data_IF_027458659438
#
_entry.id   IF_027458659438
#
_cell.length_a   1.000
_cell.length_b   1.000
_cell.length_c   1.000
_cell.angle_alpha   90.00
_cell.angle_beta   90.00
_cell.angle_gamma   90.00
#
_symmetry.space_group_name_H-M   'P 1'
#
loop_
_entity.id
_entity.type
_entity.pdbx_description
1 polymer ?
#
# COMPACT_ATOMS: atom_id res chain seq x y z
N UNK A 1 22.56 19.96 7.12
CA UNK A 1 21.36 19.93 7.76
C UNK A 1 20.21 18.49 7.02
N UNK A 2 20.31 17.39 8.03
CA UNK A 2 19.93 16.45 7.87
C UNK A 2 18.19 16.39 7.48
N UNK A 3 17.82 16.27 6.30
CA UNK A 3 16.30 15.91 5.79
C UNK A 3 15.86 15.81 6.96
N UNK A 4 14.53 16.06 7.28
CA UNK A 4 13.46 15.47 8.17
C UNK A 4 13.23 14.32 7.40
N UNK A 5 13.34 13.21 8.28
CA UNK A 5 13.08 11.97 7.66
C UNK A 5 11.16 11.67 8.20
N UNK A 6 10.27 12.24 6.63
CA UNK A 6 9.28 11.99 6.52
C UNK A 6 8.60 10.40 6.98
N UNK A 7 7.68 10.12 8.35
CA UNK A 7 7.21 8.78 8.10
C UNK A 7 6.66 8.51 7.25
N UNK A 8 6.60 7.24 6.62
CA UNK A 8 5.57 6.83 5.63
C UNK A 8 4.37 6.12 6.00
N UNK A 9 3.15 6.57 5.39
CA UNK A 9 1.77 6.48 5.72
C UNK A 9 1.54 4.93 6.14
N UNK A 10 1.22 4.40 6.79
CA UNK A 10 0.74 3.19 7.30
C UNK A 10 -0.53 2.07 7.13
N UNK A 11 -0.42 0.98 6.65
CA UNK A 11 -1.46 0.32 6.30
C UNK A 11 -2.37 0.27 7.70
N UNK A 12 -3.70 0.99 7.67
CA UNK A 12 -5.03 0.72 8.45
C UNK A 12 -4.87 -0.56 9.08
N UNK A 13 -5.10 -1.91 8.03
CA UNK A 13 -5.22 -3.41 8.25
C UNK A 13 -4.13 -3.98 7.74
N UNK A 14 -3.94 -4.98 8.50
CA UNK A 14 -2.91 -6.04 8.13
C UNK A 14 -3.54 -7.69 7.79
N UNK A 15 -3.66 -8.03 6.48
CA UNK A 15 -4.63 -9.35 6.49
C UNK A 15 -3.68 -10.50 6.21
N UNK A 16 -4.10 -12.19 5.88
CA UNK A 16 -3.24 -13.14 5.78
C UNK A 16 -3.02 -12.72 4.59
N UNK A 17 -1.96 -13.09 4.23
CA UNK A 17 -1.28 -13.22 2.42
C UNK A 17 -0.83 -11.84 2.22
N UNK A 18 -0.74 -10.88 3.14
CA UNK A 18 -0.03 -9.78 2.78
C UNK A 18 1.17 -10.04 2.90
N UNK A 19 1.63 -8.89 1.94
CA UNK A 19 3.46 -9.21 1.62
C UNK A 19 3.99 -7.75 2.31
N UNK A 20 5.15 -7.95 2.63
CA UNK A 20 5.83 -6.80 3.37
C UNK A 20 7.69 -7.26 2.74
N UNK A 21 8.18 -6.20 2.10
CA UNK A 21 9.46 -5.93 1.71
C UNK A 21 10.05 -5.34 2.49
N UNK A 22 11.19 -5.77 2.86
CA UNK A 22 12.01 -5.23 3.39
C UNK A 22 13.68 -5.86 3.29
N UNK A 23 14.29 -4.71 2.78
CA UNK A 23 15.73 -4.78 2.46
C UNK A 23 15.54 -6.13 1.32
N UNK A 24 15.11 -6.36 0.43
CA UNK A 24 15.08 -6.94 -0.49
C UNK A 24 14.63 -8.37 0.13
N UNK A 25 13.91 -8.65 1.24
CA UNK A 25 13.57 -9.94 1.57
C UNK A 25 11.89 -9.58 1.98
N UNK A 26 11.05 -10.52 1.21
CA UNK A 26 9.52 -10.21 1.18
C UNK A 26 9.65 -11.59 2.37
N UNK A 27 8.53 -10.93 2.95
CA UNK A 27 7.47 -11.66 4.49
C UNK A 27 5.97 -12.20 4.37
N UNK A 28 5.56 -12.85 4.05
CA UNK A 28 4.08 -13.10 4.12
C UNK A 28 3.50 -13.38 5.49
N UNK A 29 2.26 -12.51 5.53
CA UNK A 29 1.87 -12.53 7.03
C UNK A 29 0.87 -14.21 6.94
N UNK A 30 0.80 -15.10 7.96
CA UNK A 30 -0.23 -15.85 8.13
C UNK A 30 -1.42 -15.38 8.34
N UNK A 31 -2.50 -16.41 8.72
CA UNK A 31 -3.79 -16.48 9.27
C UNK A 31 -3.41 -16.07 11.02
N UNK A 32 -2.48 -16.34 11.43
CA UNK A 32 -1.91 -15.50 13.07
C UNK A 32 -1.64 -14.77 12.93
N UNK A 33 -1.01 -14.08 12.47
CA UNK A 33 -0.90 -12.57 12.27
C UNK A 33 0.73 -12.46 12.28
N UNK A 34 1.60 -13.85 11.92
CA UNK A 34 2.49 -14.35 11.69
C UNK A 34 3.24 -13.58 10.73
N UNK A 35 4.73 -13.19 10.64
CA UNK A 35 5.47 -12.62 9.25
C UNK A 35 6.22 -13.56 9.11
N UNK A 36 6.49 -14.14 7.84
CA UNK A 36 7.60 -14.98 7.43
C UNK A 36 8.11 -15.26 6.39
N UNK A 37 9.55 -15.38 6.25
CA UNK A 37 9.95 -15.31 4.42
C UNK A 37 9.53 -16.64 3.70
N UNK A 38 9.62 -16.79 2.34
CA UNK A 38 9.18 -17.98 2.05
C UNK A 38 9.98 -19.27 2.35
N UNK A 39 11.12 -18.74 2.86
CA UNK A 39 12.52 -19.66 3.51
C UNK A 39 12.24 -20.14 5.13
N UNK A 40 11.22 -19.41 5.48
CA UNK A 40 10.91 -19.50 7.00
C UNK A 40 11.69 -18.75 7.91
N UNK A 41 12.37 -17.85 7.49
CA UNK A 41 12.64 -16.81 8.08
C UNK A 41 11.89 -15.78 9.11
N UNK A 42 11.61 -15.72 10.50
CA UNK A 42 10.42 -15.25 11.35
C UNK A 42 11.26 -13.73 11.14
N UNK A 43 9.83 -12.95 10.94
CA UNK A 43 10.14 -11.38 10.58
C UNK A 43 9.21 -10.96 11.77
N UNK A 44 8.65 -11.13 12.20
CA UNK A 44 8.06 -10.82 13.92
C UNK A 44 6.18 -10.98 13.57
N UNK A 45 5.58 -10.09 14.20
CA UNK A 45 4.46 -9.84 14.41
C UNK A 45 3.61 -8.42 13.80
N UNK A 46 2.62 -8.39 13.73
CA UNK A 46 1.81 -7.61 13.34
C UNK A 46 2.38 -5.76 13.84
N UNK A 47 2.55 -5.56 14.88
CA UNK A 47 3.18 -4.36 15.57
C UNK A 47 4.44 -4.27 15.65
N UNK A 48 5.70 -5.15 14.76
CA UNK A 48 7.18 -5.26 14.45
C UNK A 48 6.43 -4.87 12.96
N UNK A 49 5.60 -5.02 12.12
CA UNK A 49 5.08 -4.44 11.13
C UNK A 49 5.28 -3.17 11.37
N UNK A 50 4.20 -2.67 12.44
CA UNK A 50 3.90 -1.35 12.51
C UNK A 50 5.08 -0.37 13.11
N UNK A 51 6.20 -1.10 13.60
CA UNK A 51 7.58 -0.44 14.51
C UNK A 51 8.03 -0.37 13.22
N UNK A 52 8.55 -1.29 11.99
CA UNK A 52 9.00 -0.84 11.06
C UNK A 52 8.44 0.52 9.84
N UNK A 53 7.38 0.93 10.06
CA UNK A 53 6.61 1.94 9.67
C UNK A 53 7.28 3.94 10.77
N UNK A 54 7.11 2.94 12.02
CA UNK A 54 7.01 4.34 12.97
C UNK A 54 8.25 4.83 13.45
N UNK A 55 9.51 3.32 13.71
CA UNK A 55 11.11 3.69 14.15
C UNK A 55 11.92 4.33 13.30
N UNK A 56 12.15 5.57 13.13
CA UNK A 56 13.17 6.08 12.43
C UNK A 56 14.37 5.62 12.34
N UNK A 57 14.73 4.64 13.36
CA UNK A 57 16.07 3.59 13.33
C UNK A 57 16.30 2.15 12.57
N UNK A 58 14.52 1.93 12.31
CA UNK A 58 14.08 0.83 11.29
C UNK A 58 14.24 1.55 9.97
N UNK A 59 13.54 3.34 9.69
CA UNK A 59 13.20 3.48 8.46
C UNK A 59 14.98 3.89 7.92
N UNK A 60 16.18 4.46 8.93
CA UNK A 60 17.45 5.02 8.52
C UNK A 60 17.76 3.32 7.96
N UNK A 61 17.38 2.47 8.82
CA UNK A 61 18.61 1.32 8.35
C UNK A 61 18.07 0.52 7.32
N UNK A 62 16.76 0.71 6.66
CA UNK A 62 16.17 -0.77 5.86
C UNK A 62 15.47 0.46 5.27
N UNK A 63 15.05 1.89 5.14
CA UNK A 63 14.05 2.24 3.82
C UNK A 63 12.46 1.96 4.81
N UNK A 64 11.99 2.92 3.87
CA UNK A 64 10.44 2.49 4.07
C UNK A 64 10.48 0.70 4.02
N UNK A 65 9.35 0.47 4.60
CA UNK A 65 9.02 -1.06 3.90
C UNK A 65 7.73 -0.75 3.18
N UNK A 66 7.62 -1.93 2.48
CA UNK A 66 7.20 -1.83 0.92
C UNK A 66 5.72 -2.89 1.50
N UNK A 67 4.76 -2.29 1.74
CA UNK A 67 3.55 -3.46 1.91
C UNK A 67 2.67 -3.44 0.44
N UNK A 68 2.27 -4.87 0.24
CA UNK A 68 1.41 -5.73 -1.06
C UNK A 68 0.12 -6.44 -0.29
N UNK A 69 -0.44 -6.58 -1.16
CA UNK A 69 -1.69 -7.41 -0.48
C UNK A 69 -0.78 -8.80 -1.26
N UNK A 70 -2.15 -10.06 -0.30
CA UNK A 70 -1.52 -11.27 -1.01
C UNK A 70 -2.11 -11.11 -2.77
N UNK A 71 -0.98 -11.92 -3.46
CA UNK A 71 -1.00 -12.12 -4.43
C UNK A 71 -2.83 -12.49 -4.99
N UNK A 72 -3.75 -11.78 -6.29
CA UNK A 72 -4.28 -12.35 -6.77
C UNK A 72 -3.94 -12.75 -8.24
N UNK A 73 -4.18 -14.16 -8.39
CA UNK A 73 -4.35 -14.62 -9.66
C UNK A 73 -4.59 -13.80 -11.29
N UNK A 74 -3.86 -13.49 -12.09
CA UNK A 74 -5.16 -12.95 -13.17
C UNK A 74 -6.36 -13.49 -13.65
N UNK A 75 -6.41 -14.40 -13.80
CA UNK A 75 -7.89 -15.19 -13.84
C UNK A 75 -8.89 -15.35 -12.29
N UNK A 76 -8.53 -15.44 -11.60
CA UNK A 76 -9.10 -14.97 -10.48
C UNK A 76 -10.36 -14.09 -10.39
N UNK A 77 -11.20 -15.10 -9.46
CA UNK A 77 -12.17 -13.14 -9.01
C UNK A 77 -11.27 -12.53 -8.10
N UNK A 78 -12.00 -11.01 -8.08
CA UNK A 78 -11.41 -10.45 -6.96
C UNK A 78 -11.34 -9.98 -5.65
N UNK A 79 -10.90 -10.06 -4.97
CA UNK A 79 -10.98 -10.11 -3.45
C UNK A 79 -12.01 -9.63 -3.02
N UNK A 80 -13.21 -9.85 -2.04
CA UNK A 80 -14.08 -8.75 -1.51
C UNK A 80 -15.64 -8.54 -2.45
N UNK A 81 -16.42 -7.74 -2.52
CA UNK A 81 -17.54 -7.10 -3.25
C UNK A 81 -17.05 -6.53 -4.76
N UNK A 82 -18.25 -7.78 -5.47
CA UNK A 82 -17.55 -7.02 -7.23
C UNK A 82 -18.47 -5.79 -6.97
N UNK A 83 -17.73 -4.66 -7.57
CA UNK A 83 -18.59 -3.01 -7.87
C UNK A 83 -18.76 -2.96 -9.25
N UNK A 84 -20.36 -2.65 -9.26
CA UNK A 84 -20.56 -2.17 -10.68
C UNK A 84 -20.36 -1.21 -11.66
N UNK A 85 -20.32 -0.50 -12.51
CA UNK A 85 -20.02 1.04 -12.96
C UNK A 85 -21.29 1.33 -12.28
N UNK A 86 -21.13 2.86 -12.00
CA UNK A 86 -21.81 3.82 -11.20
C UNK A 86 -21.80 3.54 -9.63
N UNK A 87 -21.23 2.37 -9.22
CA UNK A 87 -21.23 2.41 -7.61
C UNK A 87 -20.45 3.57 -7.55
N UNK A 88 -20.16 3.70 -6.02
CA UNK A 88 -19.45 4.48 -5.51
C UNK A 88 -18.63 4.27 -4.03
N UNK A 89 -17.29 3.88 -4.00
CA UNK A 89 -16.37 3.63 -3.35
C UNK A 89 -15.38 4.15 -2.44
N UNK A 90 -15.10 4.91 -2.89
CA UNK A 90 -13.67 5.85 -2.22
C UNK A 90 -14.56 6.87 -0.75
N UNK A 91 -14.28 5.87 0.56
CA UNK A 91 -14.63 6.57 1.29
C UNK A 91 -13.90 8.14 1.43
N UNK A 92 -14.71 9.28 1.19
CA UNK A 92 -14.18 10.51 1.27
C UNK A 92 -13.06 10.84 2.63
N UNK A 93 -12.03 11.32 1.92
CA UNK A 93 -10.98 11.57 3.32
C UNK A 93 -10.40 10.39 3.96
N UNK A 94 -10.59 9.30 3.07
CA UNK A 94 -9.72 7.94 3.26
C UNK A 94 -8.16 8.63 2.40
N UNK A 95 -7.15 7.90 2.51
CA UNK A 95 -5.50 8.18 1.89
C UNK A 95 -5.58 6.87 1.35
N UNK A 96 -5.35 6.62 0.58
CA UNK A 96 -4.86 5.45 0.12
C UNK A 96 -3.16 5.29 0.14
N UNK A 97 -2.67 4.07 0.11
CA UNK A 97 -1.03 3.44 -0.79
C UNK A 97 -1.43 2.51 -2.00
N UNK A 98 -1.02 3.27 -3.10
CA UNK A 98 -1.24 2.02 -4.32
C UNK A 98 -0.30 1.57 -4.37
N UNK A 99 -0.52 0.51 -4.84
CA UNK A 99 0.69 -0.85 -4.67
C UNK A 99 0.08 -2.18 -6.34
N UNK A 100 0.81 -2.96 -7.14
CA UNK A 100 0.56 -3.64 -7.36
C UNK A 100 0.25 -5.30 -6.86
N UNK A 101 -0.76 -6.30 -7.36
CA UNK A 101 -1.31 -7.25 -6.61
C UNK A 101 -0.82 -8.63 -7.56
N UNK A 102 -0.08 -8.18 -8.78
CA UNK A 102 -0.68 -9.25 -9.50
C UNK A 102 0.84 -10.50 -9.41
N UNK A 103 1.00 -10.84 -8.31
CA UNK A 103 1.38 -11.56 -7.63
C UNK A 103 2.78 -11.98 -7.73
N UNK A 104 3.24 -11.41 -8.74
CA UNK A 104 4.95 -11.39 -8.86
C UNK A 104 5.42 -9.96 -8.11
N UNK A 105 5.96 -9.46 -6.48
CA UNK A 105 5.95 -8.64 -6.08
C UNK A 105 7.20 -8.10 -6.68
N UNK A 106 7.05 -7.34 -7.62
CA UNK A 106 7.72 -6.26 -8.54
C UNK A 106 7.40 -4.97 -8.86
N UNK A 107 8.40 -4.37 -8.04
CA UNK A 107 8.55 -2.99 -8.28
C UNK A 107 8.13 -2.36 -9.74
N UNK A 108 6.93 -2.05 -9.89
CA UNK A 108 6.57 -1.26 -10.85
C UNK A 108 6.85 0.05 -10.75
N UNK A 109 7.63 0.23 -10.41
CA UNK A 109 7.97 1.83 -11.11
C UNK A 109 7.30 2.17 -12.00
N UNK A 110 5.97 3.18 -12.38
CA UNK A 110 5.68 3.58 -13.17
C UNK A 110 7.35 4.50 -13.85
N UNK A 111 7.81 4.48 -14.35
CA UNK A 111 8.84 5.19 -14.93
C UNK A 111 8.72 6.57 -14.40
N UNK A 112 9.30 7.45 -13.77
CA UNK A 112 9.28 8.70 -13.76
C UNK A 112 8.87 9.05 -12.46
N UNK A 113 8.37 8.14 -11.36
CA UNK A 113 7.39 9.07 -10.51
C UNK A 113 8.00 7.94 -8.77
N UNK A 114 8.49 8.73 -8.52
CA UNK A 114 9.28 8.37 -6.97
C UNK A 114 8.73 9.35 -6.02
N UNK A 115 8.00 8.85 -4.87
CA UNK A 115 7.22 9.27 -3.70
C UNK A 115 8.74 10.02 -3.32
N UNK A 116 8.45 10.43 -1.93
CA UNK A 116 9.35 10.70 -0.83
C UNK A 116 9.79 9.62 -0.22
N UNK A 117 8.99 8.71 -0.20
CA UNK A 117 9.36 7.15 0.50
C UNK A 117 9.66 6.03 -0.54
N UNK A 118 10.01 6.06 -1.84
CA UNK A 118 10.29 5.13 -2.60
C UNK A 118 9.65 5.48 -3.86
N UNK A 119 10.25 4.06 -4.52
CA UNK A 119 9.23 3.89 -6.33
C UNK A 119 7.77 3.14 -5.30
N UNK A 120 6.77 3.76 -5.92
CA UNK A 120 5.51 2.60 -5.96
C UNK A 120 5.05 2.96 -4.85
N UNK A 121 5.43 4.18 -3.26
CA UNK A 121 4.37 4.49 -2.33
C UNK A 121 4.24 5.84 -2.85
N UNK A 122 2.79 6.28 -2.98
CA UNK A 122 2.19 7.60 -2.97
C UNK A 122 1.06 7.09 -2.27
N UNK A 123 0.71 8.18 -1.67
CA UNK A 123 -0.66 8.57 -0.93
C UNK A 123 -1.60 8.75 -2.05
N UNK A 124 -3.04 8.89 -2.22
CA UNK A 124 -3.87 9.54 -2.73
C UNK A 124 -5.26 9.60 -2.05
N UNK A 125 -5.18 11.48 -1.40
CA UNK A 125 -5.82 11.75 -1.36
C UNK A 125 -7.64 11.63 -2.41
N UNK A 126 -8.55 10.90 -1.96
CA UNK A 126 -9.86 10.53 -2.88
C UNK A 126 -10.84 11.23 -2.42
N UNK A 127 -11.36 12.07 -3.75
CA UNK A 127 -12.79 12.59 -3.79
C UNK A 127 -13.18 11.38 -4.63
N UNK A 128 -14.20 11.01 -4.47
CA UNK A 128 -15.27 10.29 -4.64
C UNK A 128 -14.97 10.03 -6.36
N UNK A 129 -14.55 8.78 -6.71
CA UNK A 129 -14.44 8.59 -7.56
C UNK A 129 -15.49 7.12 -8.38
N UNK A 130 -16.62 8.36 -9.30
CA UNK A 130 -17.47 6.93 -9.81
C UNK A 130 -16.38 5.73 -10.48
N UNK A 131 -16.82 4.54 -10.41
CA UNK A 131 -16.74 3.54 -10.95
C UNK A 131 -16.98 3.89 -12.65
N UNK A 132 -15.90 4.42 -13.37
CA UNK A 132 -16.05 5.26 -14.60
C UNK A 132 -16.17 4.49 -16.14
N UNK A 133 -16.02 2.65 -15.68
CA UNK A 133 -15.54 2.39 -17.08
C UNK A 133 -15.99 0.29 -16.59
N UNK A 134 -16.60 0.18 -18.02
CA UNK A 134 -17.10 -1.30 -18.29
C UNK A 134 -15.76 -1.79 -18.26
N UNK A 135 -14.59 -1.43 -18.35
CA UNK A 135 -13.20 -2.42 -19.50
C UNK A 135 -12.73 -2.58 -17.86
N UNK A 136 -12.79 -2.46 -16.39
CA UNK A 136 -11.98 -2.82 -15.84
C UNK A 136 -12.95 -3.35 -14.41
N UNK A 137 -12.81 -4.38 -14.17
CA UNK A 137 -13.04 -5.05 -12.63
C UNK A 137 -12.71 -4.30 -11.37
N UNK A 138 -13.64 -4.73 -10.41
CA UNK A 138 -13.47 -3.48 -9.61
C UNK A 138 -14.11 -4.37 -8.24
N UNK A 139 -13.48 -4.19 -7.21
CA UNK A 139 -13.67 -4.57 -6.26
C UNK A 139 -13.50 -4.19 -4.90
N UNK A 140 -14.12 -4.16 -3.87
CA UNK A 140 -14.12 -3.82 -2.29
C UNK A 140 -13.96 -4.56 -1.13
N UNK A 141 -13.18 -5.10 -0.38
CA UNK A 141 -13.14 -5.93 1.18
C UNK A 141 -13.43 -5.43 2.40
N UNK A 142 -14.28 -6.21 2.90
CA UNK A 142 -14.74 -5.42 4.44
C UNK A 142 -13.89 -4.49 4.87
N UNK A 143 -12.70 -4.44 4.97
CA UNK A 143 -11.00 -3.78 5.52
C UNK A 143 -11.07 -2.37 4.62
N UNK A 144 -11.94 -2.30 2.89
CA UNK A 144 -11.74 -1.04 2.81
C UNK A 144 -11.06 -0.61 1.52
N UNK A 145 -10.07 -2.03 1.37
CA UNK A 145 -9.21 -2.26 0.66
C UNK A 145 -9.69 -2.70 -1.24
N UNK A 146 -8.85 -2.35 -2.09
CA UNK A 146 -9.63 -2.06 -3.29
C UNK A 146 -9.11 -2.95 -4.39
N UNK A 147 -9.67 -3.48 -5.34
CA UNK A 147 -8.95 -3.89 -6.39
C UNK A 147 -9.68 -3.33 -7.30
N UNK A 148 -8.49 -3.60 -8.50
CA UNK A 148 -8.96 -2.42 -9.92
C UNK A 148 -8.02 -3.35 -10.81
N UNK A 149 -8.48 -4.68 -11.52
CA UNK A 149 -7.93 -4.94 -12.82
C UNK A 149 -8.58 -4.36 -14.01
N UNK A 150 -7.46 -4.16 -15.20
CA UNK A 150 -7.71 -3.56 -16.20
C UNK A 150 -7.00 -4.09 -17.24
N UNK A 151 -7.35 -5.65 -18.03
CA UNK A 151 -6.76 -6.67 -18.54
C UNK A 151 -5.60 -7.08 -17.73
N UNK A 152 -4.20 -7.35 -17.78
CA UNK A 152 -3.19 -8.49 -17.15
C UNK A 152 -2.69 -7.43 -16.04
N UNK A 153 -3.36 -5.80 -16.27
CA UNK A 153 -3.19 -5.40 -14.98
C UNK A 153 -3.69 -4.96 -13.68
N UNK A 154 -3.22 -5.57 -12.32
CA UNK A 154 -4.02 -5.79 -11.50
C UNK A 154 -3.68 -4.55 -10.62
N UNK A 155 -4.10 -3.36 -10.12
CA UNK A 155 -3.82 -2.61 -8.83
C UNK A 155 -4.68 -2.87 -7.38
N UNK A 156 -3.90 -2.07 -5.93
CA UNK A 156 -4.59 -2.43 -5.23
C UNK A 156 -4.94 -0.84 -4.34
N UNK A 157 -5.54 -0.41 -3.84
CA UNK A 157 -5.30 0.12 -2.81
C UNK A 157 -5.83 0.05 -1.48
N UNK A 158 -4.77 0.66 -0.44
CA UNK A 158 -4.90 0.23 0.78
C UNK A 158 -5.08 1.23 1.43
N UNK A 159 -5.96 1.56 2.46
CA UNK A 159 -5.98 2.72 3.17
C UNK A 159 -5.08 2.46 4.09
N UNK A 160 -5.07 4.23 4.64
CA UNK A 160 -3.67 4.18 5.44
C UNK A 160 -3.89 5.39 6.37
N UNK A 161 -2.96 5.13 7.23
CA UNK A 161 -3.00 6.22 8.30
C UNK A 161 -2.00 7.27 7.89
N UNK A 162 -2.30 8.16 7.92
CA UNK A 162 -0.77 9.08 7.89
C UNK A 162 -0.19 9.39 8.83
N UNK A 163 0.55 9.65 9.53
CA UNK A 163 1.56 9.98 10.55
C UNK A 163 1.20 10.99 11.04
N UNK A 164 0.45 11.48 12.40
CA UNK A 164 0.17 12.82 12.85
C UNK A 164 0.93 13.96 12.33
N UNK A 165 0.59 15.12 12.01
CA UNK A 165 1.38 16.35 11.36
C UNK A 165 2.13 16.65 12.55
N UNK A 166 1.39 16.40 14.11
CA UNK A 166 2.36 16.78 15.34
C UNK A 166 3.55 15.62 15.74
N UNK A 167 4.07 14.62 15.11
CA UNK A 167 4.93 13.73 15.21
C UNK A 167 5.84 13.56 14.68
N UNK A 168 5.42 14.86 13.41
CA UNK A 168 6.52 15.27 12.43
C UNK A 168 7.12 14.98 11.25
N UNK A 169 6.14 16.02 10.87
CA UNK A 169 6.72 16.88 9.21
C UNK A 169 5.65 16.92 8.07
N UNK A 170 5.11 17.77 8.24
CA UNK A 170 4.80 18.49 6.63
C UNK A 170 5.60 18.69 5.41
N UNK A 171 4.76 17.70 4.73
CA UNK A 171 5.81 17.90 3.42
C UNK A 171 6.11 19.54 2.61
N UNK A 172 6.80 19.34 2.57
CA UNK A 172 7.03 21.06 1.56
C UNK A 172 6.29 20.99 0.20
N UNK A 173 5.79 21.74 0.59
CA UNK A 173 4.48 22.17 -0.44
C UNK A 173 5.30 22.33 -1.88
N UNK A 174 4.78 21.81 -3.20
CA UNK A 174 4.92 22.24 -4.23
C UNK A 174 5.21 23.83 -4.58
N UNK A 175 6.25 23.47 -4.79
CA UNK A 175 6.46 25.49 -5.49
C UNK A 175 6.17 25.56 -6.61
N UNK A 176 4.70 26.09 -6.48
CA UNK A 176 4.24 26.60 -7.97
C UNK A 176 4.90 27.79 -8.53
N UNK A 177 5.92 27.65 -8.91
CA UNK A 177 6.44 28.80 -9.74
C UNK A 177 5.52 29.28 -11.10
N UNK A 178 5.08 30.68 -11.39
CA UNK A 178 3.94 31.05 -12.12
C UNK A 178 4.37 30.38 -13.42
#
# INVERSE_FOLDING_TARGET
MSSPLLLPPMPRTLEPGDRLTLRATTYTRDDSGSWASERGQPFGTDDDVRDAYRSRASLASAGAPFLAPAPVPYRSALPGTTLRPGDWVLAERVTYLWCTADGEGRLLGTAGLVGPWGPAQRHLECRLLPTADTLHAWSVTPSGRWFVRRGRILRAYLPVDMPDADTGLIPPQPIVTP
#
